data_IF_732254390723
#
_entry.id   IF_732254390723
#
_cell.length_a   1.000
_cell.length_b   1.000
_cell.length_c   1.000
_cell.angle_alpha   90.00
_cell.angle_beta   90.00
_cell.angle_gamma   90.00
#
_symmetry.space_group_name_H-M   'P 1'
#
loop_
_entity.id
_entity.type
_entity.pdbx_description
1 polymer ?
#
# COMPACT_ATOMS: atom_id res chain seq x y z
N UNK A 1 -19.29 -23.07 -5.24
CA UNK A 1 -18.72 -21.79 -5.44
C UNK A 1 -19.24 -21.32 -5.78
N UNK A 2 -19.70 -20.00 -5.05
CA UNK A 2 -20.43 -18.88 -5.91
C UNK A 2 -19.68 -17.84 -6.87
N UNK A 3 -20.85 -17.23 -7.78
CA UNK A 3 -20.07 -17.32 -8.98
C UNK A 3 -19.48 -15.73 -8.61
N UNK A 4 -18.03 -15.71 -9.26
CA UNK A 4 -17.49 -14.10 -8.86
C UNK A 4 -18.21 -13.15 -9.62
N UNK A 5 -18.72 -12.22 -9.20
CA UNK A 5 -19.53 -11.05 -8.83
C UNK A 5 -18.65 -10.22 -9.46
N UNK A 6 -17.76 -9.78 -8.66
CA UNK A 6 -16.65 -8.42 -8.58
C UNK A 6 -15.14 -8.66 -8.53
N UNK A 7 -14.46 -7.94 -9.26
CA UNK A 7 -13.50 -7.82 -9.98
C UNK A 7 -13.00 -6.12 -8.95
N UNK A 8 -11.26 -7.01 -8.30
CA UNK A 8 -10.65 -5.85 -7.74
C UNK A 8 -9.83 -5.49 -8.23
N UNK A 9 -9.28 -4.38 -8.05
CA UNK A 9 -8.06 -3.64 -8.77
C UNK A 9 -7.39 -2.67 -8.11
N UNK A 10 -6.25 -2.71 -8.08
CA UNK A 10 -5.36 -1.89 -7.21
C UNK A 10 -4.22 -1.38 -7.49
N UNK A 11 -3.55 -0.25 -7.44
CA UNK A 11 -2.20 -0.22 -8.05
C UNK A 11 -1.11 -0.82 -7.41
N UNK A 12 -0.07 -0.60 -7.86
CA UNK A 12 1.63 -1.51 -7.57
C UNK A 12 1.98 -0.92 -6.60
N UNK A 13 1.61 0.28 -6.11
CA UNK A 13 2.00 1.23 -5.21
C UNK A 13 1.42 0.30 -3.79
N UNK A 14 -0.11 -0.50 -3.46
CA UNK A 14 -0.39 -1.67 -2.70
C UNK A 14 1.01 -2.39 -2.07
N UNK A 15 2.01 -2.67 -2.85
CA UNK A 15 2.65 -3.59 -2.74
C UNK A 15 2.83 -4.75 -2.36
N UNK A 16 1.32 -5.04 -2.40
CA UNK A 16 0.72 -6.57 -2.78
C UNK A 16 1.95 -7.59 -3.41
N UNK A 17 1.95 -8.64 -2.85
CA UNK A 17 2.98 -9.81 -3.24
C UNK A 17 2.05 -10.55 -4.48
N UNK A 18 2.65 -10.40 -5.95
CA UNK A 18 2.64 -10.66 -6.89
C UNK A 18 2.01 -11.93 -7.20
N UNK A 19 2.37 -12.80 -5.97
CA UNK A 19 2.09 -14.15 -5.90
C UNK A 19 0.46 -14.35 -5.44
N UNK A 20 0.57 -13.33 -4.41
CA UNK A 20 -1.20 -13.37 -3.83
C UNK A 20 -2.29 -12.51 -4.80
N UNK A 21 -1.57 -11.44 -5.41
CA UNK A 21 -2.69 -10.82 -6.27
C UNK A 21 -3.14 -11.77 -7.08
N UNK A 22 -2.14 -12.79 -7.70
CA UNK A 22 -2.61 -13.68 -9.03
C UNK A 22 -3.55 -14.46 -8.17
N UNK A 23 -3.26 -15.41 -6.92
CA UNK A 23 -3.64 -16.07 -6.36
C UNK A 23 -5.28 -15.61 -6.32
N UNK A 24 -5.40 -14.57 -5.48
CA UNK A 24 -6.68 -13.87 -5.58
C UNK A 24 -7.74 -12.96 -6.91
N UNK A 25 -6.56 -13.22 -8.21
CA UNK A 25 -7.05 -12.59 -9.31
C UNK A 25 -7.64 -10.86 -9.32
N UNK A 26 -6.45 -10.26 -8.17
CA UNK A 26 -6.37 -8.66 -7.69
C UNK A 26 -5.55 -8.27 -9.26
N UNK A 27 -6.32 -7.46 -9.87
CA UNK A 27 -5.93 -6.88 -10.92
C UNK A 27 -5.11 -5.33 -10.49
N UNK A 28 -3.72 -5.28 -10.43
CA UNK A 28 -2.92 -4.78 -10.56
C UNK A 28 -2.54 -3.35 -11.56
N UNK A 29 -2.75 -1.89 -11.32
CA UNK A 29 -2.70 -1.10 -12.30
C UNK A 29 -1.18 -0.65 -12.00
N UNK A 30 0.27 -0.73 -13.27
CA UNK A 30 1.19 -0.16 -13.00
C UNK A 30 1.60 1.18 -12.76
N UNK A 31 2.35 1.63 -11.74
CA UNK A 31 2.64 2.99 -11.82
C UNK A 31 4.31 3.97 -12.15
N UNK A 32 3.75 4.52 -13.39
CA UNK A 32 4.61 5.09 -14.29
C UNK A 32 5.35 5.99 -13.24
N UNK A 33 6.84 5.82 -13.34
CA UNK A 33 8.28 6.34 -13.15
C UNK A 33 9.11 6.63 -13.68
N UNK A 34 10.04 7.54 -13.70
CA UNK A 34 11.27 8.07 -14.29
C UNK A 34 12.08 7.89 -13.49
N UNK A 35 13.74 7.05 -13.52
CA UNK A 35 14.60 6.98 -12.64
C UNK A 35 16.09 6.77 -13.39
N UNK A 36 16.90 7.87 -13.81
CA UNK A 36 18.37 7.65 -14.03
C UNK A 36 18.26 7.73 -15.65
N UNK A 37 16.83 8.43 -16.27
CA UNK A 37 16.91 9.14 -17.38
C UNK A 37 15.89 8.32 -18.33
N UNK A 38 15.48 6.73 -17.29
CA UNK A 38 14.44 5.82 -18.02
C UNK A 38 13.22 5.65 -17.36
N UNK A 39 12.54 5.59 -17.85
CA UNK A 39 10.82 5.00 -17.89
C UNK A 39 10.70 3.66 -17.58
N UNK A 40 9.83 3.28 -16.67
CA UNK A 40 9.26 2.13 -15.84
C UNK A 40 7.86 2.04 -15.67
N UNK A 41 7.04 1.14 -15.69
CA UNK A 41 6.23 0.53 -15.09
C UNK A 41 6.04 -0.08 -13.80
N UNK A 42 6.01 0.58 -12.63
CA UNK A 42 6.28 -0.26 -11.10
C UNK A 42 5.65 -1.60 -10.94
N UNK A 43 6.88 -2.84 -10.94
CA UNK A 43 6.54 -4.03 -10.75
C UNK A 43 6.44 -4.78 -12.11
N UNK A 44 6.17 -3.71 -13.22
CA UNK A 44 6.32 -4.52 -14.54
C UNK A 44 7.32 -4.83 -15.33
N UNK A 45 7.55 -3.51 -15.40
CA UNK A 45 9.61 -3.12 -16.27
C UNK A 45 10.84 -3.22 -15.24
N UNK A 46 10.65 -3.54 -13.91
CA UNK A 46 11.42 -3.70 -12.79
C UNK A 46 10.91 -3.99 -11.30
N UNK A 47 11.83 -5.25 -10.63
CA UNK A 47 11.51 -5.90 -9.99
C UNK A 47 11.94 -5.14 -8.45
N UNK A 48 10.97 -5.26 -6.99
CA UNK A 48 11.45 -4.54 -5.99
C UNK A 48 13.33 -4.84 -6.07
N UNK A 49 13.58 -5.97 -6.14
CA UNK A 49 15.39 -6.28 -5.56
C UNK A 49 16.28 -5.72 -7.45
N UNK A 50 15.52 -5.60 -8.59
CA UNK A 50 16.41 -4.98 -9.39
C UNK A 50 16.53 -3.69 -9.52
N UNK A 51 15.37 -3.11 -8.60
CA UNK A 51 15.45 -1.79 -8.58
C UNK A 51 16.22 -1.12 -7.37
N UNK A 52 16.47 -2.20 -6.17
CA UNK A 52 17.60 -2.06 -4.95
C UNK A 52 18.62 -1.77 -5.65
N UNK A 53 19.27 -2.55 -6.99
CA UNK A 53 20.32 -2.86 -7.39
C UNK A 53 20.91 -1.47 -8.22
N UNK A 54 19.94 -1.24 -8.75
CA UNK A 54 20.14 0.52 -9.76
C UNK A 54 19.83 1.81 -8.98
N UNK A 55 19.10 1.68 -7.41
CA UNK A 55 18.94 2.92 -6.66
C UNK A 55 20.51 3.77 -6.14
N UNK A 56 20.55 5.21 -6.33
CA UNK A 56 21.73 5.53 -6.12
C UNK A 56 21.05 6.65 -5.67
N UNK A 57 22.48 7.38 -3.63
CA UNK A 57 21.55 8.10 -3.03
C UNK A 57 22.34 9.86 -4.19
N UNK A 58 23.09 9.60 -4.81
CA UNK A 58 23.55 10.18 -5.72
C UNK A 58 22.97 11.13 -6.34
N UNK A 59 22.12 10.40 -7.06
CA UNK A 59 20.78 10.71 -8.10
C UNK A 59 20.32 11.43 -7.70
N UNK A 60 18.76 12.20 -8.80
CA UNK A 60 17.77 12.80 -8.56
C UNK A 60 16.87 11.45 -7.73
N UNK A 61 15.62 11.91 -7.00
CA UNK A 61 14.88 10.91 -7.00
C UNK A 61 14.45 10.50 -8.37
N UNK A 62 13.44 9.60 -8.17
CA UNK A 62 12.69 8.89 -9.29
C UNK A 62 11.21 10.22 -9.27
N UNK A 63 11.09 10.02 -10.46
CA UNK A 63 9.94 11.02 -10.80
C UNK A 63 8.55 9.97 -11.10
N UNK A 64 7.58 10.56 -10.46
CA UNK A 64 6.56 9.69 -10.51
C UNK A 64 5.48 10.10 -10.88
N UNK A 65 4.51 9.73 -11.47
CA UNK A 65 2.98 9.98 -12.04
C UNK A 65 2.12 9.15 -11.26
N UNK A 66 0.91 9.71 -11.09
CA UNK A 66 -0.37 8.41 -11.06
C UNK A 66 -0.61 7.80 -12.23
N UNK A 67 -1.00 6.60 -12.24
CA UNK A 67 -1.24 5.94 -13.85
C UNK A 67 -2.28 7.22 -14.44
N UNK A 68 -2.47 7.38 -15.50
CA UNK A 68 -3.25 8.05 -16.74
C UNK A 68 -5.23 7.27 -16.02
N UNK A 69 -5.99 8.34 -16.70
CA UNK A 69 -7.05 7.81 -16.64
C UNK A 69 -7.79 6.87 -17.46
N UNK A 70 -6.80 6.68 -18.88
CA UNK A 70 -6.69 5.96 -19.81
C UNK A 70 -5.99 4.36 -19.40
N UNK A 71 -5.10 4.29 -18.54
CA UNK A 71 -5.15 3.13 -18.04
C UNK A 71 -6.16 2.36 -17.02
N UNK A 72 -6.80 3.05 -16.60
CA UNK A 72 -7.66 2.74 -15.19
C UNK A 72 -8.83 2.13 -16.47
N UNK A 73 -9.35 2.81 -17.30
CA UNK A 73 -10.52 2.70 -18.09
C UNK A 73 -10.11 1.51 -19.11
N UNK A 74 -9.20 1.31 -19.63
CA UNK A 74 -8.70 0.02 -20.03
C UNK A 74 -9.14 -0.99 -19.47
N UNK A 75 -8.98 -1.30 -18.09
CA UNK A 75 -8.80 -2.17 -17.11
C UNK A 75 -10.63 -2.37 -16.54
N UNK A 76 -11.10 -1.35 -16.58
CA UNK A 76 -12.69 -0.99 -16.13
C UNK A 76 -12.72 -1.83 -17.31
N UNK A 77 -12.92 -1.47 -18.56
CA UNK A 77 -13.88 -1.55 -20.08
C UNK A 77 -13.03 -3.33 -19.63
N UNK A 78 -12.20 -4.43 -19.81
CA UNK A 78 -11.99 -4.97 -19.49
C UNK A 78 -12.94 -6.42 -18.63
N UNK A 79 -12.67 -6.23 -17.69
CA UNK A 79 -13.13 -6.90 -16.67
C UNK A 79 -15.23 -6.05 -16.69
N UNK A 80 -15.64 -5.44 -17.06
CA UNK A 80 -16.79 -5.29 -17.27
C UNK A 80 -17.35 -5.42 -18.31
N UNK A 81 -16.47 -5.87 -19.28
CA UNK A 81 -16.95 -6.40 -20.67
C UNK A 81 -16.88 -7.80 -20.36
N UNK A 82 -16.13 -8.70 -19.62
CA UNK A 82 -16.37 -9.86 -19.41
C UNK A 82 -17.55 -10.52 -18.12
N UNK A 83 -18.62 -9.49 -17.78
CA UNK A 83 -19.80 -9.54 -16.83
C UNK A 83 -19.35 -9.19 -15.66
N UNK A 84 -18.34 -8.40 -14.87
CA UNK A 84 -17.85 -8.20 -13.61
C UNK A 84 -18.66 -6.90 -13.18
N UNK A 85 -18.69 -6.84 -12.07
CA UNK A 85 -18.98 -5.28 -11.42
C UNK A 85 -17.45 -5.26 -10.74
N UNK A 86 -16.66 -3.84 -11.12
CA UNK A 86 -15.37 -3.86 -10.32
C UNK A 86 -15.54 -2.95 -9.06
N UNK A 87 -14.21 -2.93 -8.39
CA UNK A 87 -14.00 -2.03 -7.36
C UNK A 87 -12.29 -2.02 -7.24
N UNK A 88 -12.23 -0.17 -7.52
CA UNK A 88 -11.05 0.09 -7.50
C UNK A 88 -10.51 0.24 -5.76
N UNK A 89 -9.45 -0.33 -5.32
CA UNK A 89 -9.48 0.58 -4.11
C UNK A 89 -7.64 0.95 -4.33
N UNK A 90 -7.22 2.54 -4.12
CA UNK A 90 -6.20 3.01 -4.28
C UNK A 90 -5.31 3.69 -3.29
N UNK A 91 -4.20 4.06 -3.68
CA UNK A 91 -3.43 4.66 -2.53
C UNK A 91 -4.05 5.87 -2.35
N UNK A 92 -4.12 6.72 -0.66
CA UNK A 92 -4.87 7.89 -0.69
C UNK A 92 -4.33 8.97 -0.92
N UNK A 93 -5.18 9.78 -1.75
CA UNK A 93 -4.83 11.11 -2.65
C UNK A 93 -4.45 12.00 -1.25
N UNK A 94 -4.50 12.14 -0.36
CA UNK A 94 -3.96 13.07 0.82
C UNK A 94 -2.37 12.87 1.04
N UNK A 95 -1.55 11.95 0.65
CA UNK A 95 -0.18 11.67 0.32
C UNK A 95 0.09 12.17 -0.79
N UNK A 96 -0.55 13.42 -1.54
CA UNK A 96 0.28 13.78 -2.36
C UNK A 96 -0.09 13.08 -3.92
N UNK A 97 -1.27 11.53 -3.99
CA UNK A 97 -1.05 10.98 -5.43
C UNK A 97 -2.29 11.80 -5.92
N UNK A 98 -2.25 11.63 -7.19
CA UNK A 98 -3.59 11.62 -8.14
C UNK A 98 -4.43 10.36 -8.30
N UNK A 99 -3.71 9.34 -7.61
CA UNK A 99 -4.39 8.12 -8.16
C UNK A 99 -6.03 8.09 -8.06
N UNK A 100 -6.50 8.38 -6.86
CA UNK A 100 -8.53 8.61 -6.54
C UNK A 100 -8.91 9.13 -8.16
N UNK A 101 -8.37 10.35 -7.97
CA UNK A 101 -9.22 11.37 -9.32
C UNK A 101 -9.06 10.68 -10.51
N UNK A 102 -7.72 10.11 -10.98
CA UNK A 102 -7.26 9.20 -12.17
C UNK A 102 -8.18 8.46 -12.17
N UNK A 103 -8.36 7.53 -11.33
CA UNK A 103 -9.44 6.02 -11.13
C UNK A 103 -10.73 6.57 -11.48
N UNK A 104 -11.67 7.35 -10.90
CA UNK A 104 -12.74 8.01 -10.80
C UNK A 104 -12.60 8.51 -12.65
N UNK A 105 -11.54 9.54 -13.17
CA UNK A 105 -11.85 10.11 -14.61
C UNK A 105 -11.77 8.94 -15.26
N UNK A 106 -11.36 7.59 -15.11
CA UNK A 106 -11.26 6.58 -16.01
C UNK A 106 -12.60 5.77 -15.88
N UNK A 107 -13.15 6.13 -14.49
CA UNK A 107 -14.52 5.27 -14.43
C UNK A 107 -15.58 6.25 -14.98
N UNK A 108 -15.28 7.57 -15.23
CA UNK A 108 -16.19 8.70 -15.74
C UNK A 108 -16.59 8.15 -17.58
N UNK A 109 -15.02 7.99 -18.02
CA UNK A 109 -15.13 7.81 -19.05
C UNK A 109 -15.19 6.60 -19.60
N UNK A 110 -15.18 5.55 -18.80
CA UNK A 110 -15.74 3.99 -19.10
C UNK A 110 -17.24 4.43 -19.48
N UNK A 111 -18.08 5.01 -18.43
CA UNK A 111 -19.30 5.62 -18.20
C UNK A 111 -20.08 6.57 -20.01
N UNK A 112 -19.00 7.29 -20.21
CA UNK A 112 -19.27 8.32 -21.36
C UNK A 112 -19.23 7.43 -22.91
N UNK A 113 -18.03 5.76 -22.65
CA UNK A 113 -18.16 4.96 -23.43
C UNK A 113 -19.15 4.17 -23.81
N UNK A 114 -20.25 4.14 -22.71
CA UNK A 114 -21.34 2.67 -22.49
C UNK A 114 -20.89 1.90 -22.18
N UNK A 115 -19.75 1.54 -21.54
CA UNK A 115 -19.35 0.32 -20.75
C UNK A 115 -20.38 -0.22 -19.81
N UNK A 116 -20.77 -0.81 -19.99
CA UNK A 116 -22.24 -1.65 -18.89
C UNK A 116 -21.46 -2.19 -17.85
N UNK A 117 -22.13 -2.11 -16.92
CA UNK A 117 -21.29 -2.93 -15.45
C UNK A 117 -20.87 -1.34 -13.97
N UNK A 118 -21.07 -1.88 -13.42
CA UNK A 118 -20.61 -0.84 -11.84
C UNK A 118 -19.25 -0.72 -11.38
N UNK A 119 -18.68 0.76 -11.36
CA UNK A 119 -17.39 0.29 -11.15
C UNK A 119 -17.35 1.47 -10.10
N UNK A 120 -17.03 1.19 -8.36
CA UNK A 120 -16.52 1.93 -7.74
C UNK A 120 -15.00 2.27 -7.29
N UNK A 121 -14.53 2.99 -6.94
CA UNK A 121 -13.52 3.68 -6.49
C UNK A 121 -13.61 3.68 -5.12
N UNK A 122 -12.77 3.56 -4.33
CA UNK A 122 -12.65 4.03 -2.91
C UNK A 122 -10.81 4.45 -2.39
N UNK A 123 -10.86 5.62 -2.31
CA UNK A 123 -9.27 5.90 -1.33
C UNK A 123 -9.31 5.01 -0.15
N UNK A 124 -8.37 4.20 -0.07
CA UNK A 124 -8.13 3.46 0.80
C UNK A 124 -7.62 4.17 2.39
N UNK A 125 -7.71 5.51 2.37
CA UNK A 125 -6.78 6.52 3.45
C UNK A 125 -5.41 5.71 4.14
N UNK A 126 -4.62 4.72 2.89
CA UNK A 126 -3.49 4.47 3.36
C UNK A 126 -2.70 4.44 2.21
N UNK A 127 -1.29 3.73 1.98
CA UNK A 127 -0.74 2.92 1.34
C UNK A 127 0.08 1.79 1.37
N UNK A 128 0.92 0.96 0.32
CA UNK A 128 1.85 0.22 0.56
C UNK A 128 0.44 -1.39 1.42
N UNK A 129 1.09 -1.93 2.03
CA UNK A 129 0.05 -3.09 2.28
C UNK A 129 -0.88 -2.61 2.96
N UNK A 130 -1.15 -1.33 3.75
CA UNK A 130 -1.76 -0.68 4.05
C UNK A 130 -3.32 -0.33 2.79
N UNK A 131 -3.34 -0.38 1.62
CA UNK A 131 -4.48 -0.50 0.84
C UNK A 131 -4.46 -1.78 0.37
N UNK A 132 -2.90 -2.46 0.60
CA UNK A 132 -3.04 -4.00 -0.01
C UNK A 132 -3.91 -4.83 0.46
N UNK A 133 -4.02 -4.21 2.03
CA UNK A 133 -4.84 -5.01 3.21
C UNK A 133 -6.14 -5.23 2.63
N UNK A 134 -6.77 -3.44 2.23
CA UNK A 134 -8.17 -3.80 1.70
C UNK A 134 -8.47 -4.31 0.24
N UNK A 135 -7.36 -4.32 -0.41
CA UNK A 135 -7.71 -5.33 -1.43
C UNK A 135 -7.38 -6.59 -1.45
N UNK A 136 -7.27 -6.96 -0.57
CA UNK A 136 -7.13 -8.46 -0.12
C UNK A 136 -8.42 -8.66 0.15
N UNK A 137 -8.68 -8.20 1.26
CA UNK A 137 -10.02 -8.58 1.87
C UNK A 137 -11.40 -8.00 0.81
N UNK A 138 -11.73 -7.43 0.30
CA UNK A 138 -12.31 -6.78 -1.19
C UNK A 138 -12.51 -8.43 -2.08
N UNK A 139 -10.80 -9.14 -2.15
CA UNK A 139 -10.82 -10.24 -3.11
C UNK A 139 -11.48 -11.16 -2.55
N UNK A 140 -11.09 -11.58 -1.11
CA UNK A 140 -11.62 -12.70 0.06
C UNK A 140 -13.18 -12.43 -0.12
N UNK A 141 -13.65 -11.53 0.36
CA UNK A 141 -15.11 -11.23 0.14
C UNK A 141 -15.76 -11.53 -1.49
N UNK A 142 -15.24 -10.83 -2.34
CA UNK A 142 -15.18 -11.29 -3.81
C UNK A 142 -16.15 -12.72 -4.63
N UNK A 143 -14.99 -13.40 -3.99
CA UNK A 143 -15.15 -14.70 -3.87
C UNK A 143 -16.28 -15.87 -2.99
N UNK A 144 -17.08 -14.76 -2.13
CA UNK A 144 -18.21 -15.45 -1.62
C UNK A 144 -19.25 -14.91 -1.73
N UNK A 145 -19.44 -14.14 -3.14
CA UNK A 145 -20.53 -13.42 -4.16
C UNK A 145 -21.77 -12.28 -3.49
N UNK A 146 -21.18 -11.95 -3.02
CA UNK A 146 -21.46 -10.39 -2.50
C UNK A 146 -21.45 -9.10 -3.52
N UNK A 147 -22.37 -8.21 -3.64
CA UNK A 147 -21.90 -7.09 -4.84
C UNK A 147 -21.05 -6.68 -4.51
N UNK A 148 -21.03 -5.03 -5.02
CA UNK A 148 -19.58 -4.40 -5.08
C UNK A 148 -20.08 -3.09 -3.81
N UNK A 149 -21.13 -3.11 -3.62
CA UNK A 149 -22.20 -2.27 -2.73
C UNK A 149 -21.39 -2.68 -1.29
N UNK A 150 -21.63 -3.84 -0.79
CA UNK A 150 -21.76 -4.51 0.52
C UNK A 150 -20.05 -4.59 0.36
N UNK A 151 -19.39 -5.16 -0.29
CA UNK A 151 -17.67 -5.27 -0.28
C UNK A 151 -17.53 -3.74 0.14
N UNK A 152 -17.53 -2.96 -0.65
CA UNK A 152 -17.56 -1.40 -0.52
C UNK A 152 -17.83 -0.62 1.01
N UNK A 153 -18.94 -1.11 1.60
CA UNK A 153 -18.98 -0.67 2.63
C UNK A 153 -18.84 -1.54 4.30
N UNK A 154 -17.84 -2.12 3.69
CA UNK A 154 -17.37 -3.36 4.53
C UNK A 154 -15.98 -2.67 4.71
N UNK A 155 -15.39 -2.30 3.39
CA UNK A 155 -14.15 -1.74 3.38
C UNK A 155 -14.11 -0.21 4.05
N UNK A 156 -14.87 0.76 3.48
CA UNK A 156 -15.35 2.20 4.57
C UNK A 156 -15.15 1.90 5.98
N UNK A 157 -15.42 0.85 6.59
CA UNK A 157 -15.30 0.72 7.77
C UNK A 157 -13.87 -0.03 7.98
N UNK A 158 -13.29 -0.81 7.46
CA UNK A 158 -12.17 -1.44 7.75
C UNK A 158 -11.13 -0.17 7.48
N UNK A 159 -11.41 0.71 6.69
CA UNK A 159 -10.19 1.17 6.39
C UNK A 159 -9.83 2.70 7.26
N UNK A 160 -10.86 2.51 8.50
CA UNK A 160 -10.95 3.61 9.64
C UNK A 160 -9.61 2.94 10.74
N UNK A 161 -9.68 1.40 10.38
CA UNK A 161 -8.88 0.59 11.27
C UNK A 161 -7.32 0.15 10.89
N UNK A 162 -7.13 0.59 9.47
CA UNK A 162 -5.86 0.25 9.02
C UNK A 162 -4.58 1.32 9.62
N UNK A 163 -3.63 0.95 10.00
CA UNK A 163 -2.14 1.42 10.39
C UNK A 163 -1.11 1.17 9.40
N UNK A 164 -0.52 2.20 9.07
CA UNK A 164 0.77 1.59 8.53
C UNK A 164 1.93 2.65 9.30
N UNK A 165 2.42 1.66 9.85
CA UNK A 165 3.81 2.04 10.68
C UNK A 165 5.31 1.92 9.95
N UNK A 166 6.17 2.96 9.33
CA UNK A 166 7.34 2.81 8.91
C UNK A 166 8.37 3.51 9.66
N UNK A 167 9.34 2.64 9.49
CA UNK A 167 10.66 3.71 10.08
C UNK A 167 11.51 4.01 8.81
N UNK A 168 12.50 4.42 8.52
CA UNK A 168 13.83 4.67 7.57
C UNK A 168 14.88 4.61 8.11
N UNK A 169 15.20 4.00 7.50
CA UNK A 169 17.06 3.97 7.41
C UNK A 169 18.12 5.21 7.16
N UNK A 170 17.11 6.13 6.57
CA UNK A 170 17.88 7.55 6.23
C UNK A 170 16.77 8.61 5.33
N UNK A 171 16.66 9.76 5.80
CA UNK A 171 16.26 11.33 5.54
C UNK A 171 16.82 11.57 3.91
N UNK A 172 17.49 10.68 3.16
CA UNK A 172 18.24 11.44 1.78
C UNK A 172 17.24 11.65 1.09
N UNK A 173 16.71 10.22 0.86
CA UNK A 173 15.65 10.23 -0.23
C UNK A 173 14.30 11.22 -0.30
N UNK A 174 13.69 10.83 1.33
CA UNK A 174 12.50 11.70 1.47
C UNK A 174 12.59 13.25 1.25
N UNK A 175 14.33 14.15 2.07
CA UNK A 175 14.16 15.39 1.36
C UNK A 175 14.55 16.08 -0.13
N UNK A 176 14.55 15.00 -0.75
CA UNK A 176 14.92 15.10 -2.30
C UNK A 176 13.50 15.20 -3.18
N UNK A 177 12.64 14.55 -2.33
CA UNK A 177 10.79 14.17 -2.91
C UNK A 177 10.04 15.26 -2.67
N UNK A 178 10.04 16.32 -3.82
CA UNK A 178 9.36 17.66 -3.82
C UNK A 178 7.91 17.23 -2.97
N UNK A 179 7.20 16.53 -3.04
CA UNK A 179 6.11 15.48 -2.49
C UNK A 179 5.86 15.56 -0.67
N UNK A 180 7.09 14.89 -0.28
CA UNK A 180 7.19 14.41 0.76
C UNK A 180 8.13 15.38 1.56
N UNK A 181 8.57 16.87 1.11
CA UNK A 181 9.61 18.15 1.49
C UNK A 181 8.90 18.39 2.70
N UNK A 182 7.31 18.30 2.93
CA UNK A 182 7.03 19.04 3.95
C UNK A 182 7.14 18.44 5.20
N UNK A 183 6.88 16.75 5.29
CA UNK A 183 7.46 15.80 5.94
C UNK A 183 8.77 15.12 6.90
N UNK A 184 9.79 15.69 5.47
CA UNK A 184 11.00 15.76 5.86
C UNK A 184 11.94 16.77 6.71
N UNK A 185 10.73 18.36 6.04
CA UNK A 185 10.84 19.42 7.00
C UNK A 185 10.73 19.11 8.41
N UNK A 186 10.03 18.49 9.04
CA UNK A 186 9.66 18.14 10.32
C UNK A 186 11.01 17.75 11.20
N UNK A 187 12.07 17.16 10.16
CA UNK A 187 12.93 15.97 10.72
C UNK A 187 14.56 17.10 10.51
N UNK A 188 14.48 18.17 10.04
CA UNK A 188 16.03 18.50 9.25
C UNK A 188 16.82 19.48 10.33
N UNK A 189 16.03 19.28 12.03
CA UNK A 189 17.20 20.05 12.96
C UNK A 189 17.57 18.46 13.76
N UNK A 190 17.25 17.65 13.01
CA UNK A 190 17.50 16.24 13.75
C UNK A 190 18.58 15.54 12.62
N UNK A 191 19.80 15.39 13.44
CA UNK A 191 21.05 14.57 12.81
C UNK A 191 20.98 12.97 13.27
N UNK A 192 21.54 12.42 12.09
CA UNK A 192 21.38 10.87 12.27
C UNK A 192 19.95 10.51 13.07
N UNK A 193 18.87 10.28 12.90
CA UNK A 193 17.66 9.77 13.24
C UNK A 193 17.29 8.69 12.09
N UNK A 194 16.37 7.51 13.08
CA UNK A 194 15.48 6.65 12.40
C UNK A 194 13.94 6.88 12.72
N UNK A 195 13.74 7.69 12.55
CA UNK A 195 11.98 8.31 12.19
C UNK A 195 11.12 6.90 12.22
N UNK A 196 10.29 7.05 13.11
CA UNK A 196 8.45 6.17 13.23
C UNK A 196 7.72 7.27 12.72
N UNK A 197 7.44 7.05 11.88
CA UNK A 197 6.12 7.50 11.14
C UNK A 197 4.90 6.39 10.73
N UNK A 198 3.88 7.34 11.36
CA UNK A 198 2.40 6.21 10.97
C UNK A 198 1.40 7.30 9.46
N UNK A 199 1.11 5.99 9.37
CA UNK A 199 0.03 6.33 7.91
C UNK A 199 -1.20 5.62 8.27
N UNK A 200 -2.08 6.55 8.53
CA UNK A 200 -3.81 6.30 8.93
C UNK A 200 -4.58 7.45 9.31
N UNK A 201 -6.27 6.82 8.17
CA UNK A 201 -6.41 7.80 7.82
C UNK A 201 -6.61 8.98 7.05
N UNK A 202 -5.55 8.77 6.14
CA UNK A 202 -4.99 9.55 5.00
C UNK A 202 -4.28 10.57 5.68
N UNK A 203 -3.65 10.63 6.64
CA UNK A 203 -2.83 11.33 7.63
C UNK A 203 -1.69 10.57 7.94
N UNK A 204 -0.10 11.34 7.86
CA UNK A 204 0.69 11.45 7.48
C UNK A 204 1.76 12.09 9.04
N UNK A 205 1.40 11.25 10.11
CA UNK A 205 2.42 11.75 11.40
C UNK A 205 3.67 11.26 11.49
N UNK A 206 4.71 11.86 11.92
CA UNK A 206 6.20 11.43 12.76
C UNK A 206 5.30 11.36 14.08
N UNK A 207 5.98 9.73 14.61
CA UNK A 207 5.46 9.55 16.00
C UNK A 207 6.65 9.57 16.73
N UNK A 208 7.48 9.20 16.32
CA UNK A 208 9.54 9.21 17.17
C UNK A 208 10.42 9.43 16.39
N UNK A 209 11.26 9.55 16.73
CA UNK A 209 12.63 9.93 16.23
C UNK A 209 13.76 9.23 16.54
N UNK A 210 14.22 7.63 16.88
CA UNK A 210 15.12 7.34 17.69
C UNK A 210 16.21 7.28 16.69
N UNK A 211 17.21 7.27 17.56
CA UNK A 211 18.99 7.57 16.93
C UNK A 211 19.47 6.20 16.40
N UNK A 212 19.09 4.96 17.03
CA UNK A 212 19.90 4.00 16.91
C UNK A 212 18.49 2.94 15.79
N UNK A 213 19.16 1.74 14.48
CA UNK A 213 18.49 1.21 13.82
C UNK A 213 17.63 0.39 14.72
N UNK A 214 18.16 -0.44 15.82
CA UNK A 214 17.56 -1.07 16.84
C UNK A 214 16.51 -0.58 17.59
N UNK A 215 16.68 0.44 18.19
CA UNK A 215 15.79 1.22 18.27
C UNK A 215 14.62 1.73 17.72
N UNK A 216 15.10 1.48 16.79
CA UNK A 216 13.84 1.93 15.72
C UNK A 216 12.75 0.83 15.72
N UNK A 217 13.54 -0.18 15.59
CA UNK A 217 12.70 -1.37 15.23
C UNK A 217 11.49 -1.56 16.40
N UNK A 218 12.38 -1.56 17.35
CA UNK A 218 12.07 -1.76 18.98
C UNK A 218 10.89 -1.07 18.66
N UNK A 219 10.53 0.03 18.40
CA UNK A 219 9.82 1.39 18.72
C UNK A 219 8.67 0.66 17.52
N UNK A 220 8.86 0.42 16.66
CA UNK A 220 7.95 0.59 15.42
C UNK A 220 7.02 -0.77 16.07
N UNK A 221 7.88 -1.97 16.58
CA UNK A 221 7.25 -2.85 17.14
C UNK A 221 6.15 -2.55 18.52
N UNK A 222 6.66 -2.08 19.43
CA UNK A 222 5.94 -1.57 20.31
C UNK A 222 4.90 -0.36 19.81
N UNK A 223 4.85 0.39 18.80
CA UNK A 223 3.58 0.96 18.83
C UNK A 223 2.84 0.71 17.94
N UNK A 224 3.21 -0.85 17.45
CA UNK A 224 2.33 -1.26 16.80
C UNK A 224 1.32 -2.47 17.92
N UNK A 225 1.92 -2.81 19.21
CA UNK A 225 1.25 -3.58 20.22
C UNK A 225 0.40 -2.48 20.29
N UNK A 226 0.61 -1.15 20.84
CA UNK A 226 -0.57 -0.23 21.24
C UNK A 226 -1.55 0.36 20.71
N UNK A 227 -1.36 -0.09 19.06
CA UNK A 227 -2.81 -0.10 18.45
C UNK A 227 -3.70 -1.55 18.11
N UNK A 228 -2.93 -2.54 18.70
CA UNK A 228 -3.68 -3.85 19.21
C UNK A 228 -4.90 -3.67 20.50
N UNK A 229 -6.06 -4.35 20.04
CA UNK A 229 -7.10 -4.00 21.04
C UNK A 229 -7.22 -5.20 21.74
N UNK A 230 -7.27 -6.43 20.74
CA UNK A 230 -7.52 -7.80 21.14
C UNK A 230 -8.52 -8.53 20.87
N UNK A 231 -9.66 -7.23 20.75
CA UNK A 231 -11.23 -7.27 20.66
C UNK A 231 -11.13 -8.72 18.98
N UNK A 232 -10.44 -8.94 18.53
CA UNK A 232 -10.84 -9.08 16.85
C UNK A 232 -9.67 -9.81 16.21
N UNK A 233 -9.64 -10.59 15.06
CA UNK A 233 -8.66 -11.14 14.46
C UNK A 233 -7.54 -10.12 13.91
N UNK A 234 -6.35 -10.33 14.09
CA UNK A 234 -5.10 -9.08 13.71
C UNK A 234 -4.55 -9.20 12.48
N UNK A 235 -4.28 -8.61 11.58
CA UNK A 235 -3.67 -8.90 10.16
C UNK A 235 -2.30 -8.43 10.41
N UNK A 236 -1.38 -8.64 10.30
CA UNK A 236 -0.30 -7.84 9.68
C UNK A 236 0.65 -8.36 9.11
N UNK A 237 1.00 -7.03 7.94
CA UNK A 237 2.22 -7.52 6.79
C UNK A 237 3.44 -6.57 7.46
N UNK A 238 4.57 -7.55 7.00
CA UNK A 238 5.85 -6.70 7.79
C UNK A 238 6.33 -6.42 6.33
N UNK A 239 6.75 -5.15 5.95
CA UNK A 239 7.35 -4.56 4.75
C UNK A 239 8.89 -4.04 4.50
N UNK A 240 9.76 -4.58 3.74
CA UNK A 240 10.85 -3.77 3.54
C UNK A 240 11.44 -3.40 2.04
N UNK A 241 12.60 -2.50 2.19
CA UNK A 241 13.14 -2.20 0.96
C UNK A 241 14.31 -2.67 1.45
N UNK A 242 15.10 -3.87 0.50
CA UNK A 242 16.45 -4.18 0.48
C UNK A 242 17.04 -4.32 2.27
N UNK A 243 15.71 -5.04 2.88
CA UNK A 243 16.41 -5.35 4.67
C UNK A 243 15.51 -6.41 4.44
N UNK A 244 15.90 -7.73 3.99
CA UNK A 244 14.87 -8.96 4.36
C UNK A 244 15.35 -9.38 5.31
N UNK A 245 16.63 -9.90 5.80
CA UNK A 245 16.87 -10.58 7.07
C UNK A 245 16.17 -9.79 8.04
N UNK A 246 16.12 -8.35 8.30
CA UNK A 246 15.71 -7.45 9.87
C UNK A 246 14.12 -7.72 9.68
N UNK A 247 13.67 -7.66 8.24
CA UNK A 247 11.97 -8.00 8.12
C UNK A 247 11.85 -9.39 8.16
N UNK A 248 12.56 -10.06 8.13
CA UNK A 248 12.67 -11.64 8.97
C UNK A 248 12.34 -11.76 10.29
N UNK A 249 13.15 -11.35 10.94
CA UNK A 249 13.58 -11.06 12.44
C UNK A 249 12.32 -10.26 13.32
N UNK A 250 11.99 -9.47 12.66
CA UNK A 250 11.01 -8.13 13.28
C UNK A 250 9.58 -9.57 12.53
N UNK A 251 9.34 -10.15 11.89
CA UNK A 251 8.16 -11.05 11.73
C UNK A 251 8.11 -12.09 12.76
N UNK A 252 9.33 -12.12 13.04
CA UNK A 252 9.16 -14.06 14.40
C UNK A 252 8.75 -12.72 15.38
N UNK A 253 9.64 -11.63 15.87
CA UNK A 253 8.86 -11.13 16.83
C UNK A 253 7.47 -10.35 17.31
N UNK A 254 6.54 -9.78 15.56
CA UNK A 254 5.74 -9.64 15.46
C UNK A 254 4.60 -11.20 15.80
N UNK A 255 5.22 -12.32 15.19
CA UNK A 255 4.79 -13.55 15.78
C UNK A 255 4.32 -13.77 17.32
N UNK A 256 5.63 -13.88 17.90
CA UNK A 256 5.44 -14.21 19.26
C UNK A 256 4.75 -13.34 20.14
N UNK A 257 5.06 -11.55 20.00
CA UNK A 257 4.35 -10.94 21.15
C UNK A 257 2.77 -10.22 20.59
N UNK A 258 2.22 -10.54 18.95
CA UNK A 258 0.73 -10.33 18.56
C UNK A 258 -0.11 -11.31 18.15
N UNK A 259 0.97 -12.09 17.82
CA UNK A 259 -0.14 -13.36 18.04
C UNK A 259 -0.94 -13.19 16.90
N UNK A 260 -0.56 -12.59 15.29
CA UNK A 260 -1.57 -12.54 14.33
C UNK A 260 -2.37 -13.85 14.02
N UNK A 261 -3.41 -13.79 13.36
CA UNK A 261 -4.20 -14.83 12.30
C UNK A 261 -3.75 -14.48 11.35
N UNK A 262 -3.10 -13.96 10.66
CA UNK A 262 -2.24 -13.17 9.23
C UNK A 262 -1.48 -12.64 9.31
N UNK A 263 -0.17 -13.29 8.72
CA UNK A 263 1.57 -12.48 9.06
C UNK A 263 2.08 -12.74 7.70
N UNK A 264 2.21 -11.54 7.01
CA UNK A 264 2.60 -11.70 5.76
C UNK A 264 4.04 -10.86 5.58
N UNK A 265 5.28 -11.28 4.86
CA UNK A 265 6.06 -10.55 4.63
C UNK A 265 6.14 -10.54 3.19
N UNK A 266 6.27 -8.47 2.61
CA UNK A 266 6.73 -7.92 1.25
C UNK A 266 7.19 -7.41 1.08
N UNK A 267 7.77 -6.73 -0.17
CA UNK A 267 8.64 -6.26 -0.31
C UNK A 267 7.97 -4.45 -0.82
N UNK A 268 8.64 -3.69 -0.19
CA UNK A 268 7.80 -2.11 -0.64
C UNK A 268 8.22 -1.63 -2.21
N UNK A 269 7.18 -1.63 -3.07
CA UNK A 269 7.45 -1.07 -4.77
C UNK A 269 8.69 -0.38 -4.84
N UNK A 270 8.95 -0.25 -6.05
CA UNK A 270 10.50 0.52 -6.46
C UNK A 270 9.55 2.03 -6.28
N UNK A 271 8.70 2.38 -6.37
CA UNK A 271 8.54 3.86 -6.66
C UNK A 271 8.31 3.96 -4.94
N UNK A 272 7.68 3.32 -4.03
CA UNK A 272 7.37 3.61 -2.61
C UNK A 272 9.37 3.11 -2.34
N UNK A 273 9.70 2.11 -2.42
CA UNK A 273 11.01 2.67 -2.15
C UNK A 273 11.60 4.13 -2.61
N UNK A 274 11.76 4.12 -3.45
CA UNK A 274 12.30 5.50 -4.55
C UNK A 274 11.91 6.81 -3.35
N UNK A 275 10.95 6.84 -2.41
CA UNK A 275 11.47 8.08 -1.92
C UNK A 275 11.46 7.45 -0.49
N UNK A 276 12.00 6.42 0.55
CA UNK A 276 12.27 6.04 1.33
C UNK A 276 13.54 5.56 1.32
N UNK A 277 14.36 5.05 0.02
CA UNK A 277 15.33 4.32 0.25
C UNK A 277 15.48 3.28 0.86
N UNK A 278 16.76 2.61 0.95
CA UNK A 278 17.03 1.44 1.22
C UNK A 278 16.84 1.14 2.90
N UNK A 279 16.89 0.06 3.81
CA UNK A 279 16.56 -0.08 5.04
C UNK A 279 15.29 0.31 5.20
N UNK A 280 14.32 0.40 4.35
CA UNK A 280 12.42 1.07 4.62
C UNK A 280 12.18 -0.28 5.03
N UNK A 281 12.00 0.02 6.63
CA UNK A 281 10.82 -1.38 7.20
C UNK A 281 9.46 -0.46 7.75
N UNK A 282 8.25 -1.77 7.39
CA UNK A 282 7.13 -1.12 7.78
C UNK A 282 6.27 -2.32 8.50
N UNK A 283 5.53 -1.79 9.37
CA UNK A 283 3.96 -2.58 10.09
C UNK A 283 3.18 -2.05 9.56
N UNK A 284 2.08 -2.77 8.22
CA UNK A 284 1.16 -2.52 8.15
C UNK A 284 -0.22 -3.58 9.20
N UNK A 285 -1.11 -2.92 9.45
CA UNK A 285 -1.74 -3.68 10.27
C UNK A 285 -3.36 -3.05 10.48
N UNK A 286 -4.43 -4.13 11.15
CA UNK A 286 -5.44 -4.22 10.98
C UNK A 286 -5.92 -5.27 11.83
N UNK A 287 -7.46 -4.78 12.83
CA UNK A 287 -8.05 -6.08 13.38
C UNK A 287 -9.60 -5.72 12.83
N UNK A 288 -10.12 -7.42 12.55
CA UNK A 288 -11.23 -7.08 12.65
C UNK A 288 -12.29 -6.41 13.10
N UNK A 289 -13.35 -5.93 13.17
CA UNK A 289 -14.68 -6.12 14.32
C UNK A 289 -14.87 -7.08 14.78
N UNK A 290 -15.03 -6.83 16.24
CA UNK A 290 -15.97 -7.80 16.91
C UNK A 290 -16.59 -9.02 16.62
N UNK A 291 -16.61 -9.70 16.49
CA UNK A 291 -18.17 -10.96 16.13
C UNK A 291 -17.97 -11.08 14.14
N UNK A 292 -17.34 -10.51 13.32
CA UNK A 292 -16.92 -10.75 12.12
C UNK A 292 -16.51 -12.65 12.37
N UNK A 293 -17.71 -13.28 11.73
CA UNK A 293 -17.01 -14.76 11.97
C UNK A 293 -16.05 -14.82 11.06
N UNK A 294 -16.05 -16.47 10.69
CA UNK A 294 -14.57 -17.02 9.54
C UNK A 294 -15.28 -16.90 8.67
#
# INVERSE_FOLDING_TARGET
MAERRVAVVTESVSSLPRQLAGELEIEVVPVPFSYAGRDYLDGEDITPEEFYGILRPDLPPASTSSPSPGAYLEVFRRLCGAGLEVLCVTATGKIATRMPESARMGRELAREEGVEGRIEVLDSGSAAMGEGFLALEAARMAREGPGVEEILSRLEELSGRVSLLVTLDTLQYLSKTARLRRLAALFAKALQIKPVILFERGEVRPLETPRTRRKAVERLLALAEERVSGEGPLHVAVQHAAAGEEAGELAEEVRERLGPRELLVAEFSPVMTSYAGPGLLGLALYEEPPGAGP
#
